data_IF_120978128633
#
_entry.id   IF_120978128633
#
_cell.length_a   1.000
_cell.length_b   1.000
_cell.length_c   1.000
_cell.angle_alpha   90.00
_cell.angle_beta   90.00
_cell.angle_gamma   90.00
#
_symmetry.space_group_name_H-M   'P 1'
#
loop_
_entity.id
_entity.type
_entity.pdbx_description
1 polymer ?
#
# COMPACT_ATOMS: atom_id res chain seq x y z
N UNK A 1 57.49 20.39 19.65
CA UNK A 1 57.42 20.47 18.23
C UNK A 1 55.67 20.69 18.30
N UNK A 2 54.94 21.55 18.08
CA UNK A 2 53.73 21.71 17.72
C UNK A 2 53.77 22.58 16.41
N UNK A 3 53.12 21.73 15.45
CA UNK A 3 53.09 21.64 14.13
C UNK A 3 51.32 22.47 14.15
N UNK A 4 51.59 23.62 13.95
CA UNK A 4 50.54 24.67 13.21
C UNK A 4 49.83 24.59 12.07
N UNK A 5 48.46 23.70 12.11
CA UNK A 5 48.15 23.43 10.92
C UNK A 5 47.67 24.82 10.62
N UNK A 6 48.13 25.25 9.49
CA UNK A 6 47.48 26.87 8.75
C UNK A 6 45.87 26.27 8.01
N UNK A 7 45.09 26.78 8.90
CA UNK A 7 43.68 26.52 7.75
C UNK A 7 43.62 26.81 6.13
N UNK A 8 43.66 26.29 5.07
CA UNK A 8 43.91 27.28 3.85
C UNK A 8 42.30 27.75 3.81
N UNK A 9 42.75 29.17 3.83
CA UNK A 9 41.54 30.05 3.90
C UNK A 9 41.37 30.65 2.30
N UNK A 10 40.17 29.45 2.49
CA UNK A 10 39.72 29.67 0.89
C UNK A 10 39.50 31.24 0.12
N UNK A 11 39.41 31.36 -1.03
CA UNK A 11 39.51 32.76 -2.13
C UNK A 11 38.38 33.20 -2.01
N UNK A 12 37.76 34.40 -1.74
CA UNK A 12 36.33 34.69 -0.98
C UNK A 12 35.25 34.65 -2.73
N UNK A 13 36.21 34.37 -3.36
CA UNK A 13 34.88 34.45 -5.24
C UNK A 13 34.39 32.57 -4.63
N UNK A 14 35.62 32.05 -4.34
CA UNK A 14 35.60 30.12 -4.52
C UNK A 14 34.61 29.85 -2.97
N UNK A 15 35.06 30.76 -1.95
CA UNK A 15 33.93 30.27 -0.82
C UNK A 15 32.15 30.69 -1.51
N UNK A 16 31.69 32.00 -1.97
CA UNK A 16 30.75 32.32 -3.06
C UNK A 16 29.98 30.84 -3.72
N UNK A 17 30.67 30.74 -4.48
CA UNK A 17 30.56 29.66 -5.63
C UNK A 17 30.28 28.27 -4.67
N UNK A 18 30.99 27.87 -3.71
CA UNK A 18 30.50 26.65 -2.87
C UNK A 18 29.41 26.63 -1.58
N UNK A 19 28.99 28.12 -1.54
CA UNK A 19 27.40 28.39 -1.04
C UNK A 19 26.45 28.17 -1.91
N UNK A 20 26.90 28.78 -3.39
CA UNK A 20 25.81 28.46 -4.17
C UNK A 20 25.62 27.02 -4.45
N UNK A 21 26.79 26.23 -4.83
CA UNK A 21 26.48 25.17 -5.30
C UNK A 21 25.68 24.04 -3.85
N UNK A 22 25.92 24.47 -2.53
CA UNK A 22 25.73 23.61 -1.36
C UNK A 22 23.80 24.01 -1.61
N UNK A 23 23.46 25.58 -1.24
CA UNK A 23 22.22 25.97 -1.52
C UNK A 23 21.50 25.07 -2.83
N UNK A 24 21.71 24.81 -4.39
CA UNK A 24 21.33 24.03 -5.16
C UNK A 24 21.34 22.67 -4.98
N UNK A 25 22.50 21.90 -4.16
CA UNK A 25 22.35 20.42 -3.40
C UNK A 25 21.37 20.06 -2.36
N UNK A 26 21.28 21.33 -1.84
CA UNK A 26 20.23 21.11 -0.85
C UNK A 26 18.84 21.31 -1.07
N UNK A 27 18.64 22.06 -1.94
CA UNK A 27 17.64 21.90 -2.91
C UNK A 27 17.01 21.06 -3.59
N UNK A 28 17.76 20.43 -4.37
CA UNK A 28 17.78 18.88 -5.25
C UNK A 28 17.57 17.90 -4.32
N UNK A 29 18.14 17.66 -3.04
CA UNK A 29 17.37 16.98 -2.24
C UNK A 29 16.17 17.00 -1.42
N UNK A 30 16.12 18.12 -1.82
CA UNK A 30 14.35 18.87 -0.90
C UNK A 30 13.67 18.07 -1.84
N UNK A 31 13.61 18.51 -3.47
CA UNK A 31 12.54 17.94 -4.36
C UNK A 31 12.28 16.30 -4.42
N UNK A 32 13.82 15.90 -4.61
CA UNK A 32 13.97 14.13 -4.65
C UNK A 32 12.89 13.64 -3.61
N UNK A 33 13.59 13.99 -2.41
CA UNK A 33 12.83 13.38 -1.24
C UNK A 33 11.50 14.01 -1.22
N UNK A 34 11.07 15.11 -0.90
CA UNK A 34 9.53 15.22 -1.23
C UNK A 34 8.90 14.50 -1.82
N UNK A 35 9.29 14.48 -3.56
CA UNK A 35 8.29 13.87 -4.62
C UNK A 35 8.69 12.46 -4.07
N UNK A 36 9.68 11.36 -4.09
CA UNK A 36 9.61 9.99 -3.28
C UNK A 36 8.73 9.78 -2.13
N UNK A 37 8.72 10.88 -1.41
CA UNK A 37 7.50 10.33 -0.34
C UNK A 37 6.01 10.78 -0.56
N UNK A 38 5.98 12.10 -1.56
CA UNK A 38 5.00 12.06 -1.53
C UNK A 38 3.90 11.07 -3.05
N UNK A 39 4.65 10.15 -3.27
CA UNK A 39 4.27 8.75 -4.36
C UNK A 39 4.18 7.49 -3.23
N UNK A 40 4.36 7.65 -2.01
CA UNK A 40 4.12 6.68 -0.69
C UNK A 40 3.02 7.19 -0.10
N UNK A 41 3.12 8.35 0.26
CA UNK A 41 1.89 9.00 1.16
C UNK A 41 0.36 9.30 0.46
N UNK A 42 0.67 8.89 -1.41
CA UNK A 42 -0.54 9.23 -2.02
C UNK A 42 -0.80 7.26 -2.10
N UNK A 43 -0.71 6.73 -1.63
CA UNK A 43 -0.71 5.28 -1.78
C UNK A 43 -1.27 4.55 -0.45
N UNK A 44 -0.51 5.46 0.83
CA UNK A 44 -1.43 5.19 2.08
C UNK A 44 -2.60 6.19 2.08
N UNK A 45 -2.67 6.99 2.18
CA UNK A 45 -3.82 7.91 2.14
C UNK A 45 -4.84 7.49 1.16
N UNK A 46 -5.10 6.46 0.21
CA UNK A 46 -5.87 6.49 -0.44
C UNK A 46 -6.95 5.19 0.33
N UNK A 47 -5.86 4.44 1.09
CA UNK A 47 -5.47 3.16 2.26
C UNK A 47 -6.38 4.03 3.69
N UNK A 48 -5.92 5.53 4.23
CA UNK A 48 -6.28 6.08 5.03
C UNK A 48 -7.61 6.81 5.33
N UNK A 49 -8.11 7.26 3.63
CA UNK A 49 -9.18 8.12 3.96
C UNK A 49 -10.63 7.34 4.19
N UNK A 50 -10.93 6.13 5.32
CA UNK A 50 -11.95 5.71 5.90
C UNK A 50 -12.92 5.60 5.40
N UNK A 51 -13.21 5.23 3.70
CA UNK A 51 -14.08 4.31 3.33
C UNK A 51 -14.39 3.17 2.95
N UNK A 52 -12.88 2.21 3.47
CA UNK A 52 -12.70 0.52 4.00
C UNK A 52 -11.87 0.60 4.67
N UNK A 53 -12.42 0.18 5.92
CA UNK A 53 -11.49 -0.68 7.13
C UNK A 53 -12.10 -2.24 6.07
N UNK A 54 -11.17 -2.37 5.46
CA UNK A 54 -11.27 -3.83 5.08
C UNK A 54 -9.60 -4.32 4.98
N UNK A 55 -8.82 -3.74 6.15
CA UNK A 55 -8.01 -4.60 6.68
C UNK A 55 -8.03 -5.83 7.85
N UNK A 56 -9.78 -5.58 8.01
CA UNK A 56 -9.93 -6.93 8.09
C UNK A 56 -10.17 -8.37 7.34
N UNK A 57 -9.95 -8.26 5.99
CA UNK A 57 -9.92 -9.06 5.24
C UNK A 57 -8.51 -9.37 4.72
N UNK A 58 -8.37 -10.86 5.53
CA UNK A 58 -7.12 -11.23 5.15
C UNK A 58 -6.47 -12.39 3.86
N UNK A 59 -6.14 -12.34 3.82
CA UNK A 59 -5.47 -13.48 2.21
C UNK A 59 -5.56 -14.97 2.75
N UNK A 60 -5.15 -15.14 3.84
CA UNK A 60 -5.16 -16.66 4.90
C UNK A 60 -6.93 -16.66 5.20
N UNK A 61 -7.63 -16.36 4.60
CA UNK A 61 -9.50 -15.83 4.63
C UNK A 61 -9.61 -17.20 3.71
N UNK A 62 -10.51 -18.16 4.17
CA UNK A 62 -11.07 -19.07 3.75
C UNK A 62 -12.15 -18.48 2.79
N UNK A 63 -13.20 -19.29 1.56
CA UNK A 63 -14.55 -18.42 1.18
C UNK A 63 -15.70 -18.93 2.16
N UNK A 64 -15.59 -20.25 2.79
CA UNK A 64 -16.80 -20.31 4.24
C UNK A 64 -16.75 -19.43 4.98
N UNK A 65 -15.43 -19.15 5.35
CA UNK A 65 -15.32 -18.06 6.70
C UNK A 65 -15.91 -17.05 6.13
N UNK A 66 -15.67 -16.47 4.98
CA UNK A 66 -16.24 -15.04 4.07
C UNK A 66 -17.56 -15.02 4.20
N UNK A 67 -18.12 -16.11 3.76
CA UNK A 67 -19.68 -15.67 4.08
C UNK A 67 -20.21 -15.88 5.34
N UNK A 68 -19.54 -16.51 5.93
CA UNK A 68 -20.11 -16.72 7.53
C UNK A 68 -19.71 -14.88 8.33
N UNK A 69 -19.00 -14.29 7.89
CA UNK A 69 -18.04 -13.61 8.57
C UNK A 69 -18.94 -11.93 8.05
N UNK A 70 -19.24 -11.89 6.81
CA UNK A 70 -19.65 -10.82 5.81
C UNK A 70 -20.68 -10.81 5.11
N UNK A 71 -21.60 -12.16 5.39
CA UNK A 71 -23.15 -12.78 4.67
C UNK A 71 -22.71 -12.63 3.35
N UNK A 72 -21.82 -13.26 2.48
CA UNK A 72 -21.77 -12.76 1.41
C UNK A 72 -21.83 -14.25 0.62
N UNK A 73 -22.32 -14.80 -0.46
CA UNK A 73 -22.73 -16.39 -0.33
C UNK A 73 -21.54 -16.87 -1.25
N UNK A 74 -20.98 -18.02 -0.90
CA UNK A 74 -19.54 -18.40 -1.68
C UNK A 74 -19.87 -18.61 -3.01
N UNK A 75 -21.25 -18.71 -3.58
CA UNK A 75 -21.19 -18.78 -4.75
C UNK A 75 -20.99 -17.53 -5.75
N UNK A 76 -21.08 -16.36 -5.44
CA UNK A 76 -21.31 -14.64 -5.73
C UNK A 76 -19.41 -14.34 -5.72
N UNK A 77 -18.64 -15.01 -4.59
CA UNK A 77 -17.34 -14.82 -4.14
C UNK A 77 -16.31 -15.96 -5.89
N UNK A 78 -16.66 -16.78 -5.43
CA UNK A 78 -16.31 -18.16 -6.82
C UNK A 78 -16.65 -17.22 -7.98
N UNK A 79 -17.59 -17.15 -8.55
CA UNK A 79 -18.29 -16.32 -9.87
C UNK A 79 -17.08 -15.04 -10.36
N UNK A 80 -17.20 -14.17 -9.69
CA UNK A 80 -16.49 -13.01 -9.67
C UNK A 80 -15.10 -13.49 -9.34
N UNK A 81 -14.36 -14.35 -8.67
CA UNK A 81 -13.23 -14.43 -9.20
C UNK A 81 -12.85 -15.20 -9.72
N UNK A 82 -13.52 -15.90 -11.00
CA UNK A 82 -13.73 -16.79 -12.12
C UNK A 82 -13.56 -18.46 -11.67
N UNK A 83 -13.38 -18.89 -10.22
CA UNK A 83 -13.22 -20.09 -9.73
C UNK A 83 -14.46 -20.93 -10.11
N UNK A 84 -14.08 -22.83 -9.68
CA UNK A 84 -14.73 -23.55 -9.97
C UNK A 84 -16.04 -23.41 -9.07
N UNK A 85 -17.23 -23.56 -9.54
CA UNK A 85 -18.65 -23.46 -8.78
C UNK A 85 -18.55 -24.41 -7.29
N UNK A 86 -17.76 -25.72 -7.15
CA UNK A 86 -18.02 -26.91 -5.86
C UNK A 86 -16.03 -26.99 -5.99
N UNK A 87 -15.78 -27.42 -4.73
CA UNK A 87 -14.71 -28.00 -4.07
C UNK A 87 -13.70 -26.89 -3.63
N UNK A 88 -12.49 -27.53 -2.73
CA UNK A 88 -11.13 -26.36 -2.47
C UNK A 88 -11.98 -25.70 -1.15
N UNK A 89 -12.83 -26.09 -0.46
CA UNK A 89 -13.16 -25.39 0.78
C UNK A 89 -12.41 -24.69 1.74
N UNK A 90 -11.50 -25.60 1.90
CA UNK A 90 -10.34 -25.55 2.94
C UNK A 90 -9.19 -24.51 2.43
N UNK A 91 -9.27 -23.93 1.18
CA UNK A 91 -7.88 -23.16 0.53
C UNK A 91 -8.30 -21.63 0.95
N UNK A 92 -7.50 -20.92 1.15
CA UNK A 92 -7.20 -19.65 1.34
C UNK A 92 -7.80 -18.48 0.14
N UNK A 93 -7.94 -17.50 0.02
CA UNK A 93 -8.16 -16.82 -0.62
C UNK A 93 -6.97 -16.23 -1.25
N UNK A 94 -5.61 -16.30 -0.81
CA UNK A 94 -4.57 -16.16 -1.67
C UNK A 94 -4.57 -17.48 -2.48
N UNK A 95 -4.66 -18.23 -2.19
CA UNK A 95 -4.18 -19.55 -2.89
C UNK A 95 -5.64 -19.90 -4.16
N UNK A 96 -6.33 -19.69 -4.15
CA UNK A 96 -7.46 -19.30 -5.22
C UNK A 96 -7.09 -17.79 -5.69
N UNK A 97 -6.52 -17.00 -5.28
CA UNK A 97 -6.15 -15.34 -6.70
C UNK A 97 -4.45 -16.56 -7.46
N UNK A 98 -3.76 -17.16 -6.84
CA UNK A 98 -2.97 -17.59 -7.37
C UNK A 98 -3.58 -18.56 -8.37
N UNK A 99 -4.51 -19.89 -8.11
CA UNK A 99 -4.47 -20.41 -9.36
C UNK A 99 -5.78 -20.16 -10.56
N UNK A 100 -6.21 -18.55 -10.15
CA UNK A 100 -6.68 -17.69 -11.51
C UNK A 100 -6.05 -16.90 -11.84
N UNK A 101 -4.67 -16.89 -11.46
CA UNK A 101 -3.81 -16.12 -11.93
C UNK A 101 -3.41 -14.65 -11.83
N UNK A 102 -4.30 -14.55 -10.49
CA UNK A 102 -4.59 -13.42 -10.38
C UNK A 102 -3.49 -12.82 -9.00
N UNK A 103 -3.34 -11.44 -8.98
CA UNK A 103 -2.14 -10.92 -7.89
C UNK A 103 -3.36 -11.12 -6.70
N UNK A 104 -2.67 -11.45 -5.58
CA UNK A 104 -3.01 -11.65 -4.53
C UNK A 104 -3.92 -10.42 -3.65
N UNK A 105 -3.58 -9.23 -4.45
CA UNK A 105 -3.88 -8.19 -4.12
C UNK A 105 -4.97 -7.68 -4.90
N UNK A 106 -5.09 -7.97 -6.12
CA UNK A 106 -6.05 -8.22 -7.17
C UNK A 106 -7.57 -8.80 -6.61
N UNK A 107 -7.03 -10.35 -6.23
CA UNK A 107 -8.13 -11.10 -5.76
C UNK A 107 -8.85 -10.64 -4.20
N UNK A 108 -7.64 -9.47 -3.37
CA UNK A 108 -8.29 -9.36 -2.03
C UNK A 108 -9.62 -8.42 -2.77
N UNK A 109 -9.07 -7.43 -3.53
CA UNK A 109 -9.78 -5.93 -3.70
C UNK A 109 -11.25 -6.33 -4.76
N UNK A 110 -11.24 -7.03 -5.26
CA UNK A 110 -12.76 -8.01 -6.07
C UNK A 110 -13.43 -8.33 -4.75
N UNK A 111 -13.30 -9.31 -3.88
CA UNK A 111 -13.93 -9.67 -2.86
C UNK A 111 -14.24 -8.53 -1.94
N UNK A 112 -13.22 -7.72 -1.53
CA UNK A 112 -13.62 -6.15 -1.03
C UNK A 112 -15.09 -5.75 -1.67
N UNK A 113 -15.02 -5.61 -3.04
CA UNK A 113 -16.02 -4.59 -3.56
C UNK A 113 -17.26 -5.42 -3.18
N UNK A 114 -16.95 -7.20 -3.35
CA UNK A 114 -18.22 -7.53 -3.08
C UNK A 114 -18.97 -7.26 -1.60
N UNK A 115 -18.36 -7.01 -0.77
CA UNK A 115 -18.66 -7.06 0.74
C UNK A 115 -19.32 -5.71 0.38
N UNK A 116 -18.38 -4.88 0.02
CA UNK A 116 -19.38 -3.50 -0.06
C UNK A 116 -20.29 -3.58 -0.43
N UNK A 117 -20.82 -4.15 -2.07
CA UNK A 117 -21.52 -4.02 -2.24
C UNK A 117 -22.63 -5.10 -1.74
N UNK A 118 -22.72 -5.91 -1.03
CA UNK A 118 -23.66 -7.02 0.00
C UNK A 118 -23.97 -6.05 1.58
N UNK A 119 -22.68 -5.48 2.11
CA UNK A 119 -22.94 -5.47 3.14
C UNK A 119 -23.45 -3.86 3.56
N UNK A 120 -25.13 -4.01 4.42
CA UNK A 120 -25.29 -2.88 5.06
C UNK A 120 -24.10 -1.43 5.75
N UNK A 121 -24.08 -0.27 5.23
CA UNK A 121 -22.98 0.67 5.75
C UNK A 121 -22.60 0.25 6.96
N UNK A 122 -21.07 0.25 7.88
CA UNK A 122 -20.84 -0.38 8.85
C UNK A 122 -21.56 0.54 9.95
N UNK A 123 -22.19 -0.18 10.88
CA UNK A 123 -23.07 1.02 11.69
C UNK A 123 -24.11 0.29 11.90
N UNK A 124 -25.01 -0.68 11.39
CA UNK A 124 -26.10 -1.23 12.13
C UNK A 124 -26.35 -2.51 12.62
N UNK A 125 -25.64 -3.42 13.31
CA UNK A 125 -25.12 -4.39 14.22
C UNK A 125 -25.06 -3.69 15.89
N UNK A 126 -26.24 -3.37 17.03
CA UNK A 126 -25.55 -3.48 17.89
C UNK A 126 -26.46 -4.32 18.79
#
# INVERSE_FOLDING_TARGET
>A
MKSSLSKPVLPKRIRRWLAVVAVLVGMALVVGFGWRTWKQVQFNQRVASGEIQVETLRGWMTLPYIERAYGVPQAELRQALGLPATGFDDRSVHDWGEEAGLDAVASRHIIEKLILEHAPPAGAAK
#
